data_IF_575218316545
#
_entry.id   IF_575218316545
#
_cell.length_a   1.000
_cell.length_b   1.000
_cell.length_c   1.000
_cell.angle_alpha   90.00
_cell.angle_beta   90.00
_cell.angle_gamma   90.00
#
_symmetry.space_group_name_H-M   'P 1'
#
loop_
_entity.id
_entity.type
_entity.pdbx_description
1 polymer ?
#
# COMPACT_ATOMS: atom_id res chain seq x y z
N UNK A 1 -0.72 16.44 3.97
CA UNK A 1 -0.89 17.69 5.21
C UNK A 1 -2.31 17.98 5.41
N UNK A 2 -2.43 18.87 5.96
CA UNK A 2 -3.96 19.60 6.24
C UNK A 2 -4.76 19.47 5.20
N UNK A 3 -4.50 19.90 4.36
CA UNK A 3 -5.24 20.28 3.00
C UNK A 3 -5.66 19.20 2.41
N UNK A 4 -4.92 18.26 2.50
CA UNK A 4 -5.25 16.57 1.86
C UNK A 4 -5.76 16.15 2.32
N UNK A 5 -6.14 16.35 3.89
CA UNK A 5 -6.48 15.46 4.91
C UNK A 5 -8.56 16.05 4.75
N UNK A 6 -8.52 17.33 4.50
CA UNK A 6 -9.45 18.03 4.63
C UNK A 6 -10.75 17.45 3.37
N UNK A 7 -10.02 17.56 1.94
CA UNK A 7 -10.12 17.26 0.91
C UNK A 7 -10.70 15.90 0.46
N UNK A 8 -9.81 14.88 1.57
CA UNK A 8 -9.66 13.21 1.61
C UNK A 8 -11.39 13.43 2.33
N UNK A 9 -11.96 13.89 3.78
CA UNK A 9 -12.50 13.96 4.61
C UNK A 9 -14.35 14.55 3.48
N UNK A 10 -14.25 15.52 3.00
CA UNK A 10 -15.05 16.19 2.51
C UNK A 10 -15.68 15.24 1.35
N UNK A 11 -14.65 14.49 0.22
CA UNK A 11 -14.78 13.74 -0.46
C UNK A 11 -15.38 12.55 -0.07
N UNK A 12 -15.32 11.84 1.12
CA UNK A 12 -15.78 11.09 1.88
C UNK A 12 -17.11 10.74 2.53
N UNK A 13 -17.36 12.63 3.00
CA UNK A 13 -18.96 12.75 3.18
C UNK A 13 -19.41 12.80 1.71
N UNK A 14 -18.89 13.40 1.08
CA UNK A 14 -19.91 13.78 0.12
C UNK A 14 -20.42 12.03 -0.74
N UNK A 15 -19.69 10.89 -0.49
CA UNK A 15 -20.37 9.62 -1.22
C UNK A 15 -20.72 8.90 -0.32
N UNK A 16 -20.58 9.46 1.35
CA UNK A 16 -21.94 9.05 2.19
C UNK A 16 -23.07 9.77 1.78
N UNK A 17 -22.95 10.71 1.38
CA UNK A 17 -24.57 11.92 1.57
C UNK A 17 -25.29 10.83 -0.15
N UNK A 18 -24.59 10.64 -0.78
CA UNK A 18 -25.02 10.42 -2.12
C UNK A 18 -25.21 8.56 -1.76
N UNK A 19 -25.08 7.73 -1.07
CA UNK A 19 -25.12 6.75 -0.68
C UNK A 19 -26.21 6.65 0.12
N UNK A 20 -26.48 7.65 1.20
CA UNK A 20 -27.77 7.93 1.58
C UNK A 20 -29.16 8.31 0.80
N UNK A 21 -28.63 9.35 0.14
CA UNK A 21 -29.81 9.88 -0.77
C UNK A 21 -30.00 8.73 -1.84
N UNK A 22 -29.46 7.78 -2.41
CA UNK A 22 -29.71 6.54 -3.05
C UNK A 22 -30.98 5.32 -2.09
N UNK A 23 -31.10 5.78 -0.69
CA UNK A 23 -31.49 5.16 0.07
C UNK A 23 -31.15 3.69 1.02
N UNK A 24 -29.53 3.90 0.41
CA UNK A 24 -29.10 2.93 1.63
C UNK A 24 -29.61 3.38 3.06
N UNK A 25 -29.42 2.54 4.44
CA UNK A 25 -29.53 2.92 5.68
C UNK A 25 -28.24 3.94 5.98
N UNK A 26 -28.19 5.15 6.93
CA UNK A 26 -27.23 5.08 7.63
C UNK A 26 -26.90 4.34 8.66
N UNK A 27 -27.22 3.40 9.50
CA UNK A 27 -26.56 2.71 9.86
C UNK A 27 -25.70 1.48 9.37
N UNK A 28 -25.35 1.68 7.75
CA UNK A 28 -24.36 1.29 6.95
C UNK A 28 -23.38 1.83 7.14
N UNK A 29 -23.43 3.64 7.16
CA UNK A 29 -21.96 4.08 7.07
C UNK A 29 -21.96 4.10 8.75
N UNK A 30 -21.50 3.86 9.49
CA UNK A 30 -21.42 4.30 10.87
C UNK A 30 -19.90 4.17 10.72
N UNK A 31 -18.51 4.39 11.27
CA UNK A 31 -17.58 4.48 11.44
C UNK A 31 -16.99 3.14 12.01
N UNK A 32 -16.64 2.43 11.27
CA UNK A 32 -15.82 1.20 12.02
C UNK A 32 -14.29 1.38 12.01
N UNK A 33 -14.23 0.65 13.21
CA UNK A 33 -12.81 0.34 13.75
C UNK A 33 -12.30 -0.57 13.52
N UNK A 34 -10.94 -0.77 13.05
CA UNK A 34 -10.45 -2.07 12.96
C UNK A 34 -9.13 -2.12 13.38
N UNK A 35 -8.59 -3.63 13.86
CA UNK A 35 -7.26 -4.12 14.65
C UNK A 35 -6.54 -3.82 13.94
N UNK A 36 -5.22 -3.05 13.90
CA UNK A 36 -3.85 -3.10 12.72
C UNK A 36 -2.73 -4.18 13.78
N UNK A 37 -2.94 -4.71 14.96
CA UNK A 37 -1.80 -5.31 15.08
C UNK A 37 -2.18 -6.64 15.57
N UNK A 38 -3.18 -7.49 14.89
CA UNK A 38 -3.32 -8.39 14.87
C UNK A 38 -4.90 -8.92 13.89
N UNK A 39 -5.04 -10.21 13.95
CA UNK A 39 -6.17 -10.83 12.86
C UNK A 39 -7.45 -9.76 12.87
N UNK A 40 -7.98 -8.92 12.29
CA UNK A 40 -9.10 -8.61 12.10
C UNK A 40 -9.98 -8.96 10.59
N UNK A 41 -10.55 -10.13 10.69
CA UNK A 41 -11.60 -10.84 9.64
C UNK A 41 -12.55 -9.30 9.09
N UNK A 42 -12.93 -7.88 9.72
CA UNK A 42 -13.32 -7.10 8.47
C UNK A 42 -12.58 -6.49 7.82
N UNK A 43 -11.24 -6.14 8.82
CA UNK A 43 -10.18 -5.41 7.85
C UNK A 43 -9.65 -6.62 6.47
N UNK A 44 -9.93 -8.05 6.67
CA UNK A 44 -9.23 -8.71 6.14
C UNK A 44 -10.46 -8.70 4.68
N UNK A 45 -11.78 -8.54 4.98
CA UNK A 45 -12.90 -8.69 3.98
C UNK A 45 -12.50 -7.12 3.08
N UNK A 46 -12.18 -5.73 3.81
CA UNK A 46 -12.01 -4.58 3.04
C UNK A 46 -10.97 -5.20 2.08
N UNK A 47 -9.74 -5.31 2.28
CA UNK A 47 -8.61 -5.46 1.96
C UNK A 47 -8.80 -6.63 0.42
N UNK A 48 -9.74 -7.77 0.69
CA UNK A 48 -10.16 -8.57 -0.37
C UNK A 48 -11.17 -7.77 -1.34
N UNK A 49 -12.01 -6.73 -0.99
CA UNK A 49 -12.98 -6.08 -2.00
C UNK A 49 -12.48 -4.83 -2.64
N UNK A 50 -10.91 -4.73 -2.40
CA UNK A 50 -10.35 -3.74 -3.22
C UNK A 50 -9.40 -4.47 -3.89
N UNK A 51 -9.65 -5.51 -4.22
CA UNK A 51 -9.19 -6.59 -5.65
C UNK A 51 -10.56 -6.26 -6.46
N UNK A 52 -11.61 -6.12 -6.08
CA UNK A 52 -12.77 -5.73 -7.06
C UNK A 52 -12.74 -4.49 -7.86
N UNK A 53 -12.08 -3.24 -7.23
CA UNK A 53 -12.39 -2.08 -7.40
C UNK A 53 -10.54 -1.57 -8.28
N UNK A 54 -9.60 -1.94 -7.63
CA UNK A 54 -7.75 -2.18 -8.29
C UNK A 54 -7.82 -3.35 -9.62
N UNK A 55 -8.64 -4.34 -9.47
CA UNK A 55 -8.53 -5.57 -10.77
C UNK A 55 -8.64 -4.33 -12.27
N UNK A 56 -7.25 -4.69 -13.09
CA UNK A 56 -6.09 -5.99 -13.14
C UNK A 56 -5.06 -5.33 -12.81
N UNK A 57 -4.88 -4.74 -11.87
CA UNK A 57 -3.71 -3.81 -11.11
C UNK A 57 -3.19 -4.79 -10.17
N UNK A 58 -2.60 -5.95 -10.75
CA UNK A 58 -2.24 -6.79 -9.49
C UNK A 58 -0.59 -6.65 -10.37
N UNK A 59 0.18 -7.66 -8.89
CA UNK A 59 1.81 -7.61 -9.24
C UNK A 59 1.61 -8.82 -8.09
N UNK A 60 3.46 -9.34 -8.46
CA UNK A 60 3.55 -10.84 -8.35
C UNK A 60 5.06 -10.18 -7.87
N UNK A 61 5.59 -9.86 -6.06
CA UNK A 61 6.45 -9.60 -5.28
C UNK A 61 7.45 -10.59 -5.86
N UNK A 62 8.87 -10.48 -6.10
CA UNK A 62 9.67 -10.78 -6.20
C UNK A 62 10.76 -11.48 -5.68
N UNK A 63 11.57 -10.10 -5.50
CA UNK A 63 12.68 -9.97 -4.74
C UNK A 63 12.94 -8.53 -4.36
N UNK A 64 13.25 -8.02 -2.97
CA UNK A 64 13.88 -7.08 -2.39
C UNK A 64 12.19 -5.64 -2.74
N UNK A 65 12.28 -5.11 -4.11
CA UNK A 65 11.39 -3.73 -4.39
C UNK A 65 10.75 -4.53 -5.86
N UNK A 66 11.49 -5.47 -6.37
CA UNK A 66 11.15 -6.20 -7.97
C UNK A 66 10.23 -6.82 -7.94
N UNK A 67 9.04 -6.37 -8.64
CA UNK A 67 7.89 -7.34 -8.94
C UNK A 67 7.44 -7.49 -9.98
N UNK A 68 7.06 -8.56 -10.77
CA UNK A 68 6.27 -8.99 -11.94
C UNK A 68 4.39 -7.88 -12.28
N UNK A 69 4.22 -7.61 -12.68
CA UNK A 69 2.81 -7.50 -13.58
C UNK A 69 2.50 -8.13 -14.29
N UNK A 70 1.19 -8.13 -15.15
CA UNK A 70 0.45 -9.09 -15.83
C UNK A 70 1.64 -9.06 -17.21
N UNK A 71 1.53 -10.37 -17.60
CA UNK A 71 2.35 -10.84 -19.05
C UNK A 71 4.08 -10.59 -18.30
N UNK A 72 4.03 -11.16 -16.97
CA UNK A 72 5.60 -10.81 -16.85
C UNK A 72 6.25 -10.04 -16.69
N UNK A 73 5.76 -8.74 -16.87
CA UNK A 73 6.41 -7.15 -17.09
C UNK A 73 7.09 -6.60 -16.01
N UNK A 74 8.72 -6.77 -15.91
CA UNK A 74 9.13 -6.14 -14.11
C UNK A 74 8.65 -4.96 -14.58
N UNK A 75 8.22 -4.52 -13.16
CA UNK A 75 8.20 -3.27 -12.19
C UNK A 75 8.90 -3.42 -10.95
N UNK A 76 8.63 -1.95 -9.75
CA UNK A 76 9.13 -2.07 -8.68
C UNK A 76 8.16 -1.51 -7.82
N UNK A 77 8.15 -1.78 -6.97
CA UNK A 77 7.13 -1.54 -5.40
C UNK A 77 7.83 0.22 -5.92
N UNK A 78 7.07 1.23 -5.48
CA UNK A 78 6.96 2.21 -5.48
C UNK A 78 8.19 2.71 -3.86
N UNK A 79 9.29 3.84 -4.10
CA UNK A 79 9.94 3.80 -3.04
C UNK A 79 9.35 4.68 -2.03
N UNK A 80 8.34 5.24 -1.73
CA UNK A 80 6.90 5.70 -0.83
C UNK A 80 6.57 4.51 -0.75
N UNK A 81 6.10 3.58 -1.01
CA UNK A 81 5.15 2.39 -0.58
C UNK A 81 5.75 2.06 1.08
N UNK A 82 4.62 1.93 1.97
CA UNK A 82 4.69 0.93 3.03
C UNK A 82 5.47 -0.57 2.87
N UNK A 83 5.12 -1.04 2.08
CA UNK A 83 5.61 -2.25 1.14
C UNK A 83 6.97 -2.37 0.84
N UNK A 84 7.89 -1.16 0.74
CA UNK A 84 9.36 -0.54 0.10
C UNK A 84 10.29 -1.10 1.24
N UNK A 85 11.19 -2.33 0.72
CA UNK A 85 12.46 -2.35 1.65
C UNK A 85 13.75 -2.15 0.66
N UNK A 86 14.30 -1.44 1.31
CA UNK A 86 15.85 -2.07 0.68
C UNK A 86 16.82 -3.80 0.89
N UNK A 87 16.32 -4.25 1.78
CA UNK A 87 16.44 -5.09 2.25
C UNK A 87 15.68 -6.49 2.18
N UNK A 88 15.71 -7.64 1.93
CA UNK A 88 15.36 -8.95 1.72
C UNK A 88 13.79 -8.99 3.09
N UNK A 89 12.76 -9.21 1.86
CA UNK A 89 11.27 -8.88 2.77
C UNK A 89 10.55 -10.36 1.82
N UNK A 90 10.47 -10.85 2.93
CA UNK A 90 8.98 -12.55 2.94
C UNK A 90 7.80 -11.96 2.88
N UNK A 91 7.11 -11.43 2.44
CA UNK A 91 5.22 -11.20 2.35
C UNK A 91 4.85 -12.41 2.45
N UNK A 92 3.75 -12.39 3.04
CA UNK A 92 3.02 -13.64 3.61
C UNK A 92 2.13 -14.34 2.01
N UNK A 93 1.43 -13.58 1.70
CA UNK A 93 1.02 -13.68 -0.20
C UNK A 93 2.15 -12.86 -0.62
N UNK A 94 2.57 -13.72 -1.69
CA UNK A 94 3.61 -12.61 -3.30
C UNK A 94 2.62 -11.60 -4.04
N UNK A 95 0.83 -11.47 -3.89
CA UNK A 95 -0.02 -10.61 -4.57
C UNK A 95 -0.11 -9.88 -3.91
N UNK A 96 0.03 -8.23 -4.70
CA UNK A 96 -0.07 -7.11 -4.25
C UNK A 96 -1.60 -6.28 -5.25
N UNK A 97 -2.38 -5.64 -4.73
CA UNK A 97 -3.11 -4.67 -5.51
C UNK A 97 -2.30 -3.43 -5.83
N UNK A 98 -2.78 -2.59 -6.90
CA UNK A 98 -1.82 -1.40 -6.31
C UNK A 98 -2.76 -0.32 -7.29
N UNK A 99 -2.87 1.01 -6.79
CA UNK A 99 -3.45 1.81 -7.46
C UNK A 99 -3.01 2.58 -8.65
N UNK A 100 -2.09 2.77 -8.60
CA UNK A 100 -1.20 3.28 -9.68
C UNK A 100 0.06 2.89 -10.64
N UNK A 101 0.40 2.94 -11.69
CA UNK A 101 1.18 2.51 -12.53
C UNK A 101 1.99 3.69 -13.27
N UNK A 102 3.49 3.85 -12.89
CA UNK A 102 3.86 5.44 -12.83
C UNK A 102 5.30 4.81 -13.77
N UNK A 103 5.51 5.71 -14.80
CA UNK A 103 6.95 5.27 -15.47
C UNK A 103 7.65 7.03 -15.62
N UNK A 104 8.54 6.28 -14.94
CA UNK A 104 9.76 7.30 -14.58
C UNK A 104 10.70 6.96 -15.53
N UNK A 105 11.73 7.00 -14.70
CA UNK A 105 13.07 6.33 -15.11
C UNK A 105 12.81 4.65 -15.11
N UNK A 106 11.90 3.96 -13.89
CA UNK A 106 11.67 2.46 -14.71
C UNK A 106 10.17 3.01 -13.72
N UNK A 107 9.53 1.43 -14.12
CA UNK A 107 7.83 1.53 -13.94
C UNK A 107 8.18 0.44 -12.49
N UNK A 108 6.54 1.77 -11.60
CA UNK A 108 6.93 1.54 -10.33
C UNK A 108 5.44 1.26 -10.12
N UNK A 109 4.84 0.11 -9.54
CA UNK A 109 3.45 0.10 -8.60
C UNK A 109 3.39 1.40 -7.41
N UNK A 110 2.45 2.07 -7.54
CA UNK A 110 2.02 2.84 -5.37
C UNK A 110 1.14 2.50 -5.50
N UNK A 111 0.72 2.98 -4.12
CA UNK A 111 -0.47 2.31 -3.29
C UNK A 111 -0.63 0.99 -3.22
N UNK A 112 0.30 -0.08 -2.77
CA UNK A 112 0.50 -1.72 -2.84
C UNK A 112 -0.14 -2.03 -1.76
N UNK A 113 -1.06 -2.97 -1.83
CA UNK A 113 -1.70 -3.84 -0.58
C UNK A 113 -1.75 -5.15 -1.20
N UNK A 114 -1.69 -5.73 0.01
CA UNK A 114 -0.77 -7.31 0.07
C UNK A 114 -2.32 -8.31 0.11
N UNK A 115 -2.08 -9.10 -1.10
CA UNK A 115 -3.76 -9.82 -1.35
C UNK A 115 -3.36 -11.02 -1.21
N UNK A 116 -4.35 -11.91 -0.97
CA UNK A 116 -4.04 -13.85 -1.20
C UNK A 116 -4.83 -14.43 -2.73
N UNK A 117 -3.94 -15.61 -2.83
CA UNK A 117 -4.70 -15.89 -3.60
C UNK A 117 -6.55 -16.43 -3.69
N UNK A 118 -7.19 -16.53 -2.27
CA UNK A 118 -8.58 -16.76 -2.50
C UNK A 118 -9.32 -15.21 -2.82
N UNK A 119 -8.53 -13.85 -2.85
CA UNK A 119 -9.02 -12.73 -2.82
C UNK A 119 -8.54 -12.42 -4.11
N UNK A 120 -7.88 -12.61 -4.85
CA UNK A 120 -7.82 -13.08 -6.53
C UNK A 120 -9.09 -13.78 -7.31
N UNK A 121 -9.17 -15.04 -6.75
CA UNK A 121 -9.79 -16.11 -7.37
C UNK A 121 -11.03 -15.58 -6.73
N UNK A 122 -11.34 -14.76 -6.20
CA UNK A 122 -13.36 -14.21 -5.79
C UNK A 122 -13.48 -12.71 -6.35
N UNK A 123 -12.72 -12.35 -6.56
CA UNK A 123 -13.11 -10.82 -6.66
C UNK A 123 -12.25 -10.33 -7.87
N UNK A 124 -11.43 -10.82 -8.13
CA UNK A 124 -10.33 -10.65 -9.28
C UNK A 124 -10.23 -10.85 -10.39
N UNK A 125 -9.94 -12.12 -10.85
CA UNK A 125 -9.76 -12.57 -12.12
C UNK A 125 -10.85 -12.66 -12.92
N UNK A 126 -10.98 -12.39 -14.28
CA UNK A 126 -12.08 -12.59 -15.22
C UNK A 126 -12.10 -13.46 -15.94
N UNK A 127 -11.14 -14.67 -15.97
CA UNK A 127 -10.90 -15.92 -16.98
C UNK A 127 -10.66 -16.99 -15.59
N UNK A 128 -10.70 -17.74 -15.40
CA UNK A 128 -10.42 -19.18 -14.72
C UNK A 128 -9.77 -20.61 -15.58
N UNK A 129 -8.97 -20.82 -16.05
CA UNK A 129 -8.69 -21.95 -16.70
C UNK A 129 -8.09 -23.02 -15.69
N UNK A 130 -7.87 -24.43 -16.42
CA UNK A 130 -7.41 -25.54 -15.72
C UNK A 130 -6.18 -25.69 -16.79
N UNK A 131 -5.10 -25.78 -16.66
CA UNK A 131 -4.14 -25.85 -17.65
C UNK A 131 -2.79 -25.93 -17.00
N UNK A 132 -1.96 -27.29 -18.32
CA UNK A 132 -0.60 -28.09 -17.42
C UNK A 132 -0.29 -28.31 -15.84
N UNK A 133 -2.08 -28.73 -15.01
CA UNK A 133 -1.64 -28.93 -13.72
C UNK A 133 -1.66 -28.21 -12.76
N UNK A 134 -1.93 -26.93 -13.32
CA UNK A 134 -1.92 -25.55 -12.99
C UNK A 134 -3.81 -24.78 -12.66
N UNK A 135 -4.16 -23.60 -11.85
CA UNK A 135 -5.13 -23.40 -12.27
C UNK A 135 -4.74 -21.28 -12.48
N UNK A 136 -5.05 -21.19 -13.91
CA UNK A 136 -4.53 -20.06 -14.14
C UNK A 136 -5.90 -19.18 -14.05
N UNK A 137 -5.31 -18.01 -13.64
CA UNK A 137 -5.83 -16.92 -13.50
C UNK A 137 -5.54 -15.57 -14.54
N UNK A 138 -6.22 -15.19 -15.66
CA UNK A 138 -6.29 -13.91 -17.00
C UNK A 138 -4.81 -14.71 -17.51
N UNK A 139 -4.80 -15.90 -17.48
CA UNK A 139 -3.56 -15.70 -18.51
C UNK A 139 -1.82 -15.77 -17.65
N UNK A 140 -1.88 -15.63 -16.96
CA UNK A 140 -1.00 -15.42 -16.22
C UNK A 140 -0.27 -15.33 -14.71
N UNK A 141 -1.33 -15.73 -13.72
CA UNK A 141 -1.59 -16.35 -12.46
C UNK A 141 -1.77 -17.93 -12.13
N UNK A 142 -0.49 -18.38 -11.88
CA UNK A 142 -0.53 -20.23 -11.77
C UNK A 142 -0.63 -20.51 -10.17
N UNK A 143 -1.49 -20.31 -9.89
CA UNK A 143 -2.03 -21.41 -8.56
C UNK A 143 -1.88 -22.58 -8.17
N UNK A 144 -1.09 -23.01 -8.07
CA UNK A 144 -1.13 -24.70 -7.60
C UNK A 144 -2.15 -25.32 -6.38
N UNK A 145 -3.35 -25.16 -7.27
CA UNK A 145 -4.91 -25.74 -6.24
C UNK A 145 -4.91 -27.21 -6.49
N UNK A 146 -6.46 -27.58 -5.76
CA UNK A 146 -7.02 -28.46 -6.50
C UNK A 146 -7.82 -27.70 -7.36
N UNK A 147 -8.58 -28.25 -8.85
CA UNK A 147 -9.41 -27.48 -9.35
C UNK A 147 -10.50 -28.09 -8.87
N UNK A 148 -11.21 -28.96 -8.16
CA UNK A 148 -12.46 -29.02 -7.60
C UNK A 148 -12.73 -27.86 -6.50
N UNK A 149 -11.79 -27.39 -6.22
CA UNK A 149 -11.97 -26.43 -4.89
C UNK A 149 -11.92 -24.83 -5.44
N UNK A 150 -10.77 -24.63 -6.82
CA UNK A 150 -11.17 -23.60 -6.98
C UNK A 150 -12.13 -23.36 -7.89
N UNK A 151 -12.96 -24.43 -8.61
CA UNK A 151 -14.27 -24.28 -9.39
C UNK A 151 -15.40 -24.13 -8.23
N UNK A 152 -15.08 -24.68 -6.89
CA UNK A 152 -16.16 -24.32 -5.87
C UNK A 152 -16.11 -22.84 -5.06
N UNK A 153 -15.02 -21.71 -4.93
CA UNK A 153 -14.88 -21.24 -5.04
C UNK A 153 -15.18 -20.09 -6.17
N UNK A 154 -15.10 -20.17 -7.20
CA UNK A 154 -15.71 -19.69 -8.58
C UNK A 154 -16.98 -19.53 -8.61
N UNK A 155 -17.69 -20.83 -8.34
CA UNK A 155 -19.33 -20.73 -7.96
C UNK A 155 -20.17 -19.87 -7.35
N UNK A 156 -19.02 -19.35 -5.99
CA UNK A 156 -19.63 -18.19 -5.48
C UNK A 156 -19.80 -16.76 -6.07
N UNK A 157 -19.12 -16.96 -7.09
CA UNK A 157 -19.02 -15.50 -7.54
C UNK A 157 -20.73 -14.85 -8.02
N UNK A 158 -21.67 -15.73 -8.93
CA UNK A 158 -22.73 -15.32 -9.38
C UNK A 158 -23.66 -15.06 -8.22
N UNK A 159 -23.31 -15.62 -6.89
CA UNK A 159 -23.91 -15.19 -5.46
C UNK A 159 -23.77 -14.38 -5.06
N UNK A 160 -22.49 -13.85 -5.25
CA UNK A 160 -21.60 -12.67 -4.66
C UNK A 160 -22.51 -11.32 -5.68
N UNK A 161 -22.09 -11.71 -7.15
CA UNK A 161 -22.82 -10.59 -7.97
C UNK A 161 -25.00 -10.41 -7.70
N UNK A 162 -25.42 -11.02 -7.42
CA UNK A 162 -26.92 -11.20 -7.14
C UNK A 162 -27.09 -10.21 -5.45
N UNK A 163 -25.80 -10.62 -4.45
CA UNK A 163 -26.23 -9.79 -3.65
C UNK A 163 -26.17 -8.66 -3.72
N UNK A 164 -25.14 -7.79 -4.89
CA UNK A 164 -24.38 -6.87 -5.03
C UNK A 164 -26.10 -5.99 -5.94
N UNK A 165 -26.40 -7.20 -6.83
CA UNK A 165 -27.85 -6.74 -7.43
C UNK A 165 -29.32 -6.58 -6.53
N UNK A 166 -29.30 -7.39 -5.57
CA UNK A 166 -29.80 -6.64 -4.89
C UNK A 166 -29.98 -5.59 -4.33
N UNK A 167 -29.15 -5.58 -3.41
CA UNK A 167 -28.26 -3.91 -2.93
C UNK A 167 -28.55 -3.05 -3.58
N UNK A 168 -28.35 -2.98 -4.83
CA UNK A 168 -28.57 -1.66 -5.76
C UNK A 168 -30.07 -1.97 -6.36
N UNK A 169 -31.28 -2.43 -5.75
CA UNK A 169 -32.26 -2.78 -6.72
C UNK A 169 -33.25 -2.46 -4.95
N UNK A 170 -32.93 -3.14 -3.87
CA UNK A 170 -33.21 -2.43 -3.32
C UNK A 170 -32.86 -2.00 -1.86
N UNK A 171 -32.12 -1.24 -1.62
CA UNK A 171 -30.68 -0.30 -0.74
C UNK A 171 -31.47 -0.12 1.17
N UNK A 172 -32.76 0.10 0.48
CA UNK A 172 -33.55 0.22 2.19
C UNK A 172 -33.27 -1.09 3.21
N UNK A 173 -33.22 -2.72 2.03
CA UNK A 173 -33.74 -3.96 2.60
C UNK A 173 -31.84 -4.34 3.09
N UNK A 174 -31.22 -3.86 3.14
CA UNK A 174 -29.52 -4.29 3.02
C UNK A 174 -29.29 -4.83 4.63
N UNK A 175 -29.98 -4.24 5.39
CA UNK A 175 -29.85 -5.01 6.54
C UNK A 175 -30.21 -5.99 7.15
N UNK A 176 -31.83 -6.49 5.65
CA UNK A 176 -32.33 -7.90 6.15
C UNK A 176 -31.64 -9.24 5.44
N UNK A 177 -30.78 -9.55 5.43
CA UNK A 177 -30.47 -10.68 4.81
C UNK A 177 -31.57 -11.70 4.81
N UNK A 178 -31.82 -12.72 3.54
CA UNK A 178 -32.44 -13.79 3.52
C UNK A 178 -31.55 -14.79 4.39
N UNK A 179 -32.10 -15.75 4.68
CA UNK A 179 -31.09 -16.71 5.70
C UNK A 179 -29.94 -17.18 5.00
N UNK A 180 -30.87 -17.65 3.36
CA UNK A 180 -29.44 -18.13 2.17
C UNK A 180 -28.67 -17.08 2.05
N UNK A 181 -28.56 -15.43 1.62
CA UNK A 181 -27.74 -14.71 1.72
C UNK A 181 -26.95 -14.29 3.11
N UNK A 182 -27.42 -15.07 4.55
CA UNK A 182 -26.58 -14.90 5.60
C UNK A 182 -25.59 -15.95 5.33
N UNK A 183 -26.04 -17.17 4.91
CA UNK A 183 -25.05 -18.35 4.46
C UNK A 183 -24.10 -17.93 3.88
N UNK A 184 -24.57 -17.46 2.31
CA UNK A 184 -23.49 -16.96 1.37
C UNK A 184 -22.61 -15.48 1.81
N UNK A 185 -22.77 -15.06 2.36
CA UNK A 185 -21.82 -13.93 2.90
C UNK A 185 -21.20 -14.50 3.85
N UNK A 186 -21.56 -15.44 4.90
CA UNK A 186 -20.44 -15.83 5.55
C UNK A 186 -19.49 -16.60 5.04
N UNK A 187 -19.95 -17.75 4.57
CA UNK A 187 -18.91 -18.36 3.65
C UNK A 187 -17.90 -17.34 3.19
N UNK A 188 -18.28 -16.66 2.00
CA UNK A 188 -17.26 -15.72 2.14
C UNK A 188 -16.70 -14.55 2.78
N UNK A 189 -17.22 -14.33 3.89
CA UNK A 189 -16.74 -14.12 4.91
C UNK A 189 -15.03 -15.31 5.67
N UNK A 190 -15.53 -16.27 6.12
CA UNK A 190 -14.43 -16.72 5.79
C UNK A 190 -13.37 -17.53 4.57
N UNK A 191 -13.71 -17.22 3.64
CA UNK A 191 -13.10 -17.05 2.33
C UNK A 191 -11.97 -15.92 2.45
N UNK A 192 -12.66 -14.49 2.52
CA UNK A 192 -11.46 -13.05 2.79
C UNK A 192 -10.46 -13.30 3.68
N UNK A 193 -11.43 -14.36 4.81
CA UNK A 193 -9.45 -13.79 5.85
C UNK A 193 -8.54 -14.11 5.27
N UNK A 194 -7.21 -14.04 5.75
CA UNK A 194 -6.03 -13.69 5.12
C UNK A 194 -5.35 -15.53 5.01
N UNK A 195 -5.62 -15.88 6.29
CA UNK A 195 -5.01 -17.33 6.88
C UNK A 195 -6.06 -18.00 5.76
N UNK A 196 -7.01 -17.64 5.41
CA UNK A 196 -7.97 -19.36 4.22
C UNK A 196 -7.09 -19.80 2.83
N UNK A 197 -6.96 -20.70 2.97
CA UNK A 197 -6.43 -21.53 1.85
C UNK A 197 -5.07 -22.09 2.31
N UNK A 198 -4.58 -21.75 3.46
CA UNK A 198 -3.47 -21.56 3.88
C UNK A 198 -2.88 -23.16 4.57
N UNK A 199 -3.76 -24.52 4.10
CA UNK A 199 -3.70 -25.63 4.88
C UNK A 199 -1.78 -26.32 5.07
N UNK A 200 -1.42 -26.38 6.42
CA UNK A 200 -0.41 -26.97 6.44
C UNK A 200 0.89 -25.91 6.33
N UNK A 201 0.43 -24.26 6.35
CA UNK A 201 1.41 -23.25 6.17
C UNK A 201 1.20 -22.88 7.62
N UNK A 202 1.92 -22.35 7.99
CA UNK A 202 2.44 -21.54 8.96
C UNK A 202 1.31 -19.80 9.04
N UNK A 203 0.13 -19.45 9.83
CA UNK A 203 -0.44 -18.77 9.90
C UNK A 203 -0.24 -16.99 9.72
N UNK A 204 -0.09 -16.64 9.08
CA UNK A 204 -0.21 -15.02 8.92
C UNK A 204 -0.66 -14.49 10.31
N UNK A 205 0.06 -14.30 11.43
CA UNK A 205 0.24 -13.47 12.52
C UNK A 205 0.70 -12.03 12.55
N UNK A 206 1.15 -11.53 13.74
CA UNK A 206 1.48 -9.80 13.47
C UNK A 206 3.36 -9.75 13.06
N UNK A 207 3.69 -11.48 13.43
CA UNK A 207 5.38 -11.23 13.02
C UNK A 207 5.34 -11.39 11.61
N UNK A 208 4.21 -11.88 10.99
CA UNK A 208 4.38 -12.25 9.26
C UNK A 208 4.41 -11.30 8.95
N UNK A 209 4.53 -10.00 9.13
CA UNK A 209 5.20 -8.45 8.44
C UNK A 209 6.26 -8.34 8.98
N UNK A 210 7.06 -8.65 9.96
CA UNK A 210 8.21 -8.52 10.43
C UNK A 210 9.36 -8.57 9.32
N UNK A 211 9.76 -7.30 8.61
CA UNK A 211 11.08 -7.24 8.14
C UNK A 211 12.12 -7.36 9.81
N UNK A 212 12.75 -8.19 9.30
CA UNK A 212 14.08 -8.28 10.28
C UNK A 212 14.99 -7.19 10.06
N UNK A 213 14.55 -6.27 10.64
CA UNK A 213 14.85 -4.73 10.75
C UNK A 213 15.78 -5.17 12.29
N UNK A 214 16.97 -4.70 12.27
CA UNK A 214 18.11 -4.58 13.23
C UNK A 214 17.50 -3.51 14.10
N UNK A 215 17.34 -3.33 15.29
CA UNK A 215 16.76 -2.39 15.77
C UNK A 215 17.63 -0.75 15.09
N UNK A 216 16.83 0.35 15.02
CA UNK A 216 17.63 1.40 14.60
C UNK A 216 17.79 1.96 15.94
N UNK A 217 19.37 1.74 15.91
CA UNK A 217 20.04 2.47 17.52
C UNK A 217 19.67 4.14 16.98
N UNK A 218 18.80 4.95 17.80
CA UNK A 218 18.74 5.74 17.89
C UNK A 218 20.34 6.38 18.80
N UNK A 219 20.56 7.07 17.81
CA UNK A 219 22.20 7.71 18.38
C UNK A 219 21.37 8.85 19.19
N UNK A 220 21.34 9.02 20.18
CA UNK A 220 20.46 9.70 21.08
C UNK A 220 20.62 9.58 22.87
N UNK A 221 21.79 10.04 22.76
CA UNK A 221 21.99 10.79 24.47
C UNK A 221 21.52 9.34 25.77
N UNK A 222 22.46 8.40 25.91
CA UNK A 222 23.21 8.22 27.14
C UNK A 222 24.17 8.05 27.11
N UNK A 223 25.31 8.73 27.92
CA UNK A 223 26.53 8.50 28.40
C UNK A 223 26.03 7.46 29.66
N UNK A 224 27.07 6.61 29.50
CA UNK A 224 27.98 5.25 30.50
C UNK A 224 29.04 4.83 29.94
N UNK A 225 29.82 5.12 31.20
CA UNK A 225 31.31 4.48 30.75
C UNK A 225 31.52 3.40 30.82
N UNK A 226 31.82 2.85 29.71
CA UNK A 226 32.78 1.69 29.94
C UNK A 226 33.97 1.55 29.04
N UNK A 227 35.30 1.58 29.40
CA UNK A 227 36.34 1.50 28.99
C UNK A 227 36.41 0.23 28.21
N UNK A 228 37.29 -0.60 27.31
CA UNK A 228 38.08 -1.23 26.99
C UNK A 228 37.24 -1.39 25.62
N UNK A 229 37.93 -1.28 24.35
CA UNK A 229 38.62 -1.17 23.00
C UNK A 229 39.00 -0.84 21.73
N UNK A 230 39.90 -1.37 21.28
CA UNK A 230 40.81 -0.60 20.52
C UNK A 230 40.47 -0.01 19.41
N UNK A 231 40.54 1.75 19.12
CA UNK A 231 40.25 2.36 18.13
C UNK A 231 40.33 1.54 16.24
N UNK A 232 39.76 1.66 15.43
CA UNK A 232 39.99 1.51 13.82
C UNK A 232 40.71 3.04 13.57
N UNK A 233 42.21 1.77 13.30
CA UNK A 233 43.27 2.60 12.47
C UNK A 233 42.83 3.03 10.94
N UNK A 234 42.69 4.09 10.93
CA UNK A 234 42.50 4.72 9.51
C UNK A 234 43.51 5.06 8.66
N UNK A 235 44.06 4.06 8.13
CA UNK A 235 45.18 4.32 6.95
C UNK A 235 44.40 4.65 5.73
N UNK A 236 45.27 5.68 5.27
CA UNK A 236 45.14 5.34 3.84
C UNK A 236 45.76 7.30 3.48
N UNK A 237 47.44 7.31 3.37
CA UNK A 237 47.96 8.89 3.05
C UNK A 237 48.17 8.95 1.44
N UNK A 238 47.97 9.91 0.85
CA UNK A 238 49.22 10.28 -0.68
C UNK A 238 47.77 10.74 -1.39
N UNK A 239 48.12 11.94 -1.70
CA UNK A 239 48.87 13.16 -1.63
C UNK A 239 49.44 14.54 -2.86
N UNK A 240 49.91 15.45 -1.77
CA UNK A 240 50.90 17.01 -2.21
C UNK A 240 49.98 17.42 -3.58
N UNK A 241 50.40 19.03 -3.38
CA UNK A 241 50.72 19.77 -2.54
C UNK A 241 50.19 21.17 -2.99
N UNK A 242 50.60 22.18 -2.25
CA UNK A 242 51.22 23.54 -1.72
C UNK A 242 50.06 25.01 -1.90
N UNK A 243 50.65 25.92 -1.20
CA UNK A 243 50.38 27.03 -1.17
C UNK A 243 49.63 28.17 0.07
N UNK A 244 50.01 28.40 0.98
CA UNK A 244 50.12 29.64 1.57
C UNK A 244 48.38 30.12 1.85
N UNK A 245 48.05 30.44 2.98
CA UNK A 245 48.31 30.79 3.90
C UNK A 245 47.89 32.00 4.24
N UNK A 246 47.92 32.67 5.83
CA UNK A 246 47.32 33.59 6.31
C UNK A 246 45.61 33.50 6.79
N UNK A 247 45.43 33.60 8.13
CA UNK A 247 45.57 33.75 9.41
C UNK A 247 44.32 34.35 9.95
N UNK A 248 44.44 34.82 11.24
CA UNK A 248 43.22 35.26 11.77
C UNK A 248 42.58 34.53 12.97
N UNK A 249 42.65 34.22 14.17
CA UNK A 249 41.40 33.98 15.06
C UNK A 249 40.74 35.32 15.26
N UNK A 250 39.26 34.50 15.78
CA UNK A 250 38.72 35.34 16.92
C UNK A 250 37.67 34.53 17.48
N UNK A 251 37.70 34.28 18.78
CA UNK A 251 36.69 33.93 19.75
C UNK A 251 35.42 34.96 19.42
N UNK A 252 34.08 34.69 20.22
CA UNK A 252 33.33 35.64 19.62
C UNK A 252 32.06 35.48 20.31
N UNK A 253 31.36 34.75 21.69
CA UNK A 253 30.23 34.27 21.62
C UNK A 253 29.10 36.58 21.52
N UNK A 254 27.93 36.14 21.08
CA UNK A 254 27.23 37.31 21.21
C UNK A 254 25.82 37.40 20.67
N UNK A 255 24.47 36.75 21.22
CA UNK A 255 23.47 37.72 21.55
C UNK A 255 22.46 38.07 20.61
N UNK A 256 21.54 37.29 20.57
CA UNK A 256 20.42 38.78 19.89
C UNK A 256 19.97 39.09 18.61
N UNK A 257 18.98 38.46 17.93
CA UNK A 257 17.27 38.74 18.26
C UNK A 257 16.82 39.65 17.65
N UNK A 258 15.49 39.69 17.38
CA UNK A 258 14.70 40.67 16.33
C UNK A 258 15.13 41.26 15.37
N UNK A 259 14.11 41.64 13.95
CA UNK A 259 13.89 42.56 13.34
C UNK A 259 13.89 42.04 11.98
N UNK A 260 12.34 41.78 11.47
CA UNK A 260 11.48 41.79 10.85
C UNK A 260 11.19 43.76 10.14
N UNK A 261 11.51 44.15 9.30
CA UNK A 261 10.94 45.39 8.13
C UNK A 261 11.77 44.79 6.96
N UNK A 262 11.00 44.72 5.67
CA UNK A 262 9.63 45.51 4.97
C UNK A 262 10.21 46.22 4.61
N UNK A 263 10.16 46.64 3.13
CA UNK A 263 10.09 47.68 2.58
C UNK A 263 9.63 47.02 0.36
N UNK A 264 8.14 47.79 0.58
CA UNK A 264 7.65 47.09 -0.87
C UNK A 264 8.58 48.47 -1.72
N UNK A 265 8.86 48.40 -2.90
CA UNK A 265 9.01 49.13 -4.09
C UNK A 265 9.18 48.15 -5.13
N UNK A 266 8.52 48.10 -6.46
CA UNK A 266 7.72 49.41 -6.96
C UNK A 266 8.35 49.91 -8.38
N UNK A 267 8.24 49.08 -9.54
CA UNK A 267 8.37 49.95 -10.81
C UNK A 267 8.25 48.76 -11.78
N UNK A 268 6.71 49.06 -12.73
CA UNK A 268 7.13 49.57 -14.25
C UNK A 268 7.91 49.85 -14.91
N UNK A 269 7.10 49.48 -16.12
CA UNK A 269 7.81 49.98 -17.81
C UNK A 269 7.95 47.95 -18.01
N UNK A 270 7.90 47.64 -19.21
CA UNK A 270 7.09 48.59 -20.59
C UNK A 270 7.39 47.94 -21.88
N UNK A 271 6.63 47.69 -22.50
CA UNK A 271 6.65 47.38 -24.22
C UNK A 271 7.27 46.61 -24.87
N UNK A 272 5.85 45.62 -25.88
CA UNK A 272 6.71 45.65 -27.19
C UNK A 272 7.85 43.98 -26.94
N UNK A 273 7.40 43.05 -27.87
CA UNK A 273 6.50 43.10 -28.99
C UNK A 273 6.98 42.51 -30.49
N UNK A 274 6.22 41.24 -30.83
CA UNK A 274 7.12 40.20 -31.70
C UNK A 274 6.40 39.38 -32.31
N UNK A 275 5.16 38.64 -33.00
CA UNK A 275 5.22 37.85 -33.94
C UNK A 275 6.02 37.97 -34.82
N UNK A 276 6.38 36.63 -35.54
CA UNK A 276 6.52 35.76 -36.66
C UNK A 276 7.29 34.80 -36.89
N UNK A 277 6.18 33.68 -37.62
CA UNK A 277 7.14 32.47 -37.75
C UNK A 277 6.25 31.31 -38.24
#
# INVERSE_FOLDING_TARGET
SIPTLRVTWEAKKQLKDLLASTGFPEETMIPQVYNFNGPDHKLDMVIALLCMGLYPNVCFHKEKRKVLTMESKAALIHKQSVNCSNLPQTFPSPFFVFGEKVRTRAVSCKQTTMVTPIHLLLFGSRKVDYVDHVIRLDGWINLKMNPSVAAAIVALRPALESLVVRASKEPEQITEPTPLEEKVMNVIRQLCKLNAGRHNMEPIGVAGFQTRRPPREFGGMRGGMSDNGPLPKYFRGGGSPGWRGRGGDFRGSGRGGWGFRGNYSGDYGGYRGGRRG
#
